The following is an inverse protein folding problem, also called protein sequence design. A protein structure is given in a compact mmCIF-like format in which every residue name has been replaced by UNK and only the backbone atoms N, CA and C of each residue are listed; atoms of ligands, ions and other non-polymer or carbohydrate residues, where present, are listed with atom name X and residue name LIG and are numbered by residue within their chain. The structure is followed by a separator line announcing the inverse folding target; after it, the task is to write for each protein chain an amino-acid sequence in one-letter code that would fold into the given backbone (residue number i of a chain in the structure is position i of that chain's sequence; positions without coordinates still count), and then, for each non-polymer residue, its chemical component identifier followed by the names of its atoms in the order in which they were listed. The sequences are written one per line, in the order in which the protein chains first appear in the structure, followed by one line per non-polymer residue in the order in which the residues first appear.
data_IF_719159031806
#
_entry.id   IF_719159031806
#
_cell.length_a   1.000
_cell.length_b   1.000
_cell.length_c   1.000
_cell.angle_alpha   90.00
_cell.angle_beta   90.00
_cell.angle_gamma   90.00
#
_symmetry.space_group_name_H-M   'P 1'
#
loop_
_entity.id
_entity.type
_entity.pdbx_description
1 polymer ?
#
# COMPACT_ATOMS: atom_id res chain seq x y z
N UNK A 1 38.79 -20.59 -34.25
CA UNK A 1 39.21 -22.09 -33.90
C UNK A 1 37.75 -22.07 -32.94
N UNK A 2 36.47 -22.68 -33.47
CA UNK A 2 34.88 -22.59 -32.70
C UNK A 2 35.29 -23.76 -32.14
N UNK A 3 35.12 -23.31 -30.81
CA UNK A 3 34.51 -24.28 -29.95
C UNK A 3 32.80 -24.37 -29.59
N UNK A 4 33.07 -25.90 -29.35
CA UNK A 4 31.89 -26.82 -29.56
C UNK A 4 31.02 -26.55 -27.92
N UNK A 5 29.69 -25.79 -28.31
CA UNK A 5 29.14 -25.60 -27.12
C UNK A 5 28.02 -27.47 -26.85
N UNK A 6 28.23 -27.45 -26.19
CA UNK A 6 27.60 -29.34 -25.32
C UNK A 6 26.54 -28.53 -25.03
N UNK A 7 25.33 -28.82 -25.42
CA UNK A 7 23.94 -28.93 -25.19
C UNK A 7 23.73 -30.10 -23.96
N UNK A 8 23.39 -29.91 -22.70
CA UNK A 8 22.84 -30.78 -21.35
C UNK A 8 21.34 -30.29 -21.59
N UNK A 9 21.12 -31.53 -21.68
CA UNK A 9 19.47 -31.95 -21.88
C UNK A 9 18.70 -32.25 -20.51
N UNK A 10 18.01 -31.63 -20.16
CA UNK A 10 17.40 -31.34 -18.15
C UNK A 10 17.33 -32.81 -18.12
N UNK A 11 16.23 -32.82 -16.72
CA UNK A 11 15.74 -33.82 -16.37
C UNK A 11 15.00 -33.06 -15.32
N UNK A 12 13.69 -33.33 -15.30
CA UNK A 12 12.10 -32.93 -14.76
C UNK A 12 12.62 -34.14 -13.76
N UNK A 13 12.27 -33.80 -12.20
CA UNK A 13 11.85 -34.84 -11.72
C UNK A 13 10.82 -34.25 -10.25
N UNK A 14 9.84 -34.55 -10.52
CA UNK A 14 8.80 -34.96 -8.87
C UNK A 14 8.49 -34.28 -8.08
N UNK A 15 7.32 -33.75 -7.88
CA UNK A 15 6.53 -32.83 -7.15
C UNK A 15 5.98 -34.57 -6.25
N UNK A 16 6.40 -34.41 -4.85
CA UNK A 16 5.13 -35.13 -3.90
C UNK A 16 4.35 -34.08 -3.02
N UNK A 17 3.29 -34.29 -3.63
CA UNK A 17 2.04 -33.40 -2.37
C UNK A 17 2.22 -34.07 -1.26
N UNK A 18 2.26 -33.26 -0.31
CA UNK A 18 2.00 -33.40 1.14
C UNK A 18 0.52 -32.71 1.53
N UNK A 19 -0.45 -33.70 1.01
CA UNK A 19 -1.99 -33.00 1.82
C UNK A 19 -2.24 -32.88 3.36
N UNK A 20 -2.81 -32.41 4.11
CA UNK A 20 -2.98 -32.68 5.41
C UNK A 20 -4.78 -32.77 5.25
N UNK A 21 -4.62 -33.95 6.47
CA UNK A 21 -6.44 -34.44 6.71
C UNK A 21 -7.25 -33.49 7.27
N UNK A 22 -8.48 -33.56 6.77
CA UNK A 22 -9.17 -32.75 8.05
C UNK A 22 -10.26 -33.82 8.43
N UNK A 23 -10.82 -33.08 9.37
CA UNK A 23 -11.65 -34.35 10.62
C UNK A 23 -11.18 -34.39 11.94
N UNK A 24 -12.15 -33.95 12.92
CA UNK A 24 -13.63 -34.08 12.93
C UNK A 24 -14.21 -33.41 14.56
N UNK A 25 -15.56 -33.07 14.34
CA UNK A 25 -16.54 -32.97 15.07
C UNK A 25 -16.56 -32.30 16.75
N UNK A 26 -17.24 -31.18 17.20
CA UNK A 26 -17.33 -31.42 18.62
C UNK A 26 -18.22 -29.91 18.53
N UNK A 27 -19.66 -30.17 18.30
CA UNK A 27 -21.10 -29.55 18.92
C UNK A 27 -21.50 -28.38 19.87
N UNK A 28 -22.08 -27.87 18.65
CA UNK A 28 -23.29 -26.52 19.22
C UNK A 28 -24.11 -27.10 20.76
N UNK A 29 -24.89 -25.76 21.35
CA UNK A 29 -24.63 -24.54 21.32
C UNK A 29 -24.77 -24.17 22.77
N UNK A 30 -24.86 -22.57 23.42
CA UNK A 30 -25.90 -21.82 24.08
C UNK A 30 -26.15 -20.35 23.75
N UNK A 31 -27.25 -20.24 23.40
CA UNK A 31 -28.15 -18.97 23.50
C UNK A 31 -27.37 -17.91 24.51
N UNK A 32 -26.82 -16.60 24.57
CA UNK A 32 -27.85 -15.94 25.36
C UNK A 32 -28.40 -14.35 24.58
N UNK A 33 -29.52 -14.36 24.79
CA UNK A 33 -30.22 -13.01 23.83
C UNK A 33 -29.54 -11.71 24.51
N UNK A 34 -30.24 -10.88 23.31
CA UNK A 34 -29.18 -8.96 23.76
C UNK A 34 -30.19 -8.32 25.04
N UNK A 35 -29.27 -7.69 25.29
CA UNK A 35 -29.52 -6.29 26.40
C UNK A 35 -29.56 -5.31 25.61
N UNK A 36 -31.16 -4.42 25.53
CA UNK A 36 -31.16 -3.46 24.89
C UNK A 36 -31.44 -2.00 25.87
N UNK A 37 -31.34 -0.87 26.14
CA UNK A 37 -31.58 0.25 25.86
C UNK A 37 -31.72 0.40 27.75
N UNK A 38 -31.26 1.44 28.39
CA UNK A 38 -31.95 2.60 28.33
C UNK A 38 -30.80 3.79 28.42
N UNK A 39 -31.84 5.23 28.23
CA UNK A 39 -30.54 6.56 28.51
C UNK A 39 -30.63 7.43 29.34
N UNK A 40 -29.27 8.07 29.43
CA UNK A 40 -29.37 9.12 30.10
C UNK A 40 -29.04 10.88 30.19
N UNK A 41 -30.06 11.40 29.92
CA UNK A 41 -30.08 12.53 30.21
C UNK A 41 -28.72 13.75 29.50
N UNK A 42 -29.70 14.76 29.01
CA UNK A 42 -29.10 15.82 28.35
C UNK A 42 -29.09 17.07 29.28
N UNK A 43 -27.81 17.67 28.66
CA UNK A 43 -27.85 19.28 29.17
C UNK A 43 -27.25 20.00 30.98
N UNK A 44 -26.36 20.82 30.83
CA UNK A 44 -26.42 22.05 30.11
C UNK A 44 -24.46 22.50 29.58
N UNK A 45 -25.22 23.08 28.69
CA UNK A 45 -23.75 24.27 28.16
C UNK A 45 -23.58 24.65 29.14
N UNK A 46 -21.95 25.25 29.18
CA UNK A 46 -21.41 26.22 29.61
C UNK A 46 -20.83 27.24 28.93
N UNK A 47 -21.64 28.10 28.44
CA UNK A 47 -21.08 29.34 27.46
C UNK A 47 -19.47 30.13 28.07
N UNK A 48 -18.79 30.15 27.47
CA UNK A 48 -17.86 31.49 27.66
C UNK A 48 -17.81 32.16 26.34
N UNK A 49 -18.39 33.39 26.94
CA UNK A 49 -18.18 34.50 25.65
C UNK A 49 -16.65 35.36 25.91
N UNK A 50 -16.37 35.30 24.76
CA UNK A 50 -15.62 36.43 24.15
C UNK A 50 -14.46 36.90 24.29
N UNK A 51 -13.27 37.05 23.57
CA UNK A 51 -12.27 39.17 23.16
C UNK A 51 -11.40 38.06 22.01
N UNK A 52 -11.58 38.73 21.18
CA UNK A 52 -10.47 38.56 20.04
C UNK A 52 -9.04 38.84 19.82
N UNK A 53 -7.97 37.98 19.61
CA UNK A 53 -6.64 38.51 18.96
C UNK A 53 -6.69 38.43 17.42
N UNK A 54 -6.24 40.17 17.27
CA UNK A 54 -5.26 40.18 16.22
C UNK A 54 -5.51 39.19 15.07
N UNK A 55 -5.66 39.74 13.95
CA UNK A 55 -5.61 39.15 12.42
C UNK A 55 -3.71 40.19 11.97
N UNK A 56 -3.23 39.17 12.42
CA UNK A 56 -1.71 39.48 11.58
C UNK A 56 -2.26 38.89 10.47
N UNK A 57 -2.03 38.93 9.15
CA UNK A 57 -2.24 38.99 7.87
C UNK A 57 -0.85 38.30 7.31
N UNK A 58 -0.33 37.65 8.24
CA UNK A 58 0.68 36.28 7.10
C UNK A 58 0.52 36.23 6.37
N UNK A 59 1.29 36.96 5.12
CA UNK A 59 1.50 36.89 3.68
C UNK A 59 1.73 35.58 3.47
N UNK A 60 0.97 34.83 2.60
CA UNK A 60 1.14 33.42 2.33
C UNK A 60 1.96 33.48 1.46
N UNK A 61 3.52 33.17 1.92
CA UNK A 61 4.55 32.77 0.87
C UNK A 61 4.04 31.51 0.34
N UNK A 62 3.89 31.57 -0.97
CA UNK A 62 3.70 29.95 -1.68
C UNK A 62 4.85 28.99 -0.93
N UNK A 63 4.17 27.96 -0.84
CA UNK A 63 5.35 26.61 -1.11
C UNK A 63 6.43 27.27 -2.32
N UNK A 64 7.59 26.99 -2.09
CA UNK A 64 8.48 27.15 -3.09
C UNK A 64 8.66 25.83 -3.88
N UNK A 65 8.46 26.10 -5.11
CA UNK A 65 8.28 25.25 -6.53
C UNK A 65 9.48 24.34 -5.70
N UNK A 66 9.43 23.38 -5.13
CA UNK A 66 10.25 22.57 -5.02
C UNK A 66 10.30 21.48 -5.89
N UNK A 67 11.32 21.19 -7.21
CA UNK A 67 11.07 20.63 -8.62
C UNK A 67 11.22 19.07 -8.22
N UNK A 68 10.13 18.56 -8.43
CA UNK A 68 9.48 17.18 -8.27
C UNK A 68 10.75 16.46 -9.20
N UNK A 69 12.23 16.16 -9.09
CA UNK A 69 13.33 15.16 -9.23
C UNK A 69 14.38 15.68 -8.55
N UNK A 70 14.13 15.54 -7.43
CA UNK A 70 15.35 14.69 -5.95
C UNK A 70 15.13 13.56 -5.61
N UNK A 71 15.27 12.43 -6.26
CA UNK A 71 15.55 11.19 -5.97
C UNK A 71 17.09 10.84 -5.00
N UNK A 72 16.73 12.24 -4.17
CA UNK A 72 18.21 12.26 -3.03
C UNK A 72 17.36 12.74 -1.45
N UNK A 73 16.39 11.88 -1.27
CA UNK A 73 16.38 11.63 -0.33
C UNK A 73 16.23 10.15 0.41
N UNK A 74 17.27 9.72 0.65
CA UNK A 74 17.35 8.39 1.06
C UNK A 74 17.02 7.91 2.82
N UNK A 75 16.29 8.57 2.65
CA UNK A 75 15.69 8.35 4.72
C UNK A 75 14.50 8.23 4.77
N UNK A 76 14.02 7.20 5.41
CA UNK A 76 12.64 6.74 5.55
C UNK A 76 11.84 8.23 5.95
N UNK A 77 10.68 8.83 5.39
CA UNK A 77 9.86 9.33 5.81
C UNK A 77 9.50 9.28 7.47
N UNK A 78 9.71 10.85 7.83
CA UNK A 78 9.23 10.81 9.24
C UNK A 78 7.41 11.47 8.99
N UNK A 79 7.32 11.07 10.26
CA UNK A 79 5.20 10.93 10.54
C UNK A 79 4.91 12.74 10.17
N UNK A 80 5.88 13.87 10.44
CA UNK A 80 5.29 14.94 10.01
C UNK A 80 5.46 15.05 8.56
N UNK A 81 6.27 14.56 7.53
CA UNK A 81 6.63 14.62 6.40
C UNK A 81 5.02 13.74 5.52
N UNK A 82 5.14 12.57 6.11
CA UNK A 82 3.83 11.82 6.11
C UNK A 82 2.29 12.73 6.26
N UNK A 83 2.17 13.19 7.45
CA UNK A 83 1.01 13.71 7.53
C UNK A 83 0.54 15.24 6.62
N UNK A 84 1.96 15.65 6.25
CA UNK A 84 2.02 17.06 5.63
C UNK A 84 1.45 16.60 4.11
N UNK A 85 2.29 15.41 3.58
CA UNK A 85 1.96 15.19 2.51
C UNK A 85 0.57 14.45 2.22
N UNK A 86 -0.01 14.27 2.94
CA UNK A 86 -1.57 13.15 3.08
C UNK A 86 -2.62 14.87 3.24
N UNK A 87 -2.54 15.61 3.87
CA UNK A 87 -3.11 16.97 4.45
C UNK A 87 -3.08 17.80 3.05
N UNK A 88 -1.74 17.76 2.32
CA UNK A 88 -1.73 18.68 0.61
C UNK A 88 -2.23 17.56 -0.55
N UNK A 89 -2.35 16.41 -0.24
CA UNK A 89 -3.65 15.74 -1.15
C UNK A 89 -5.11 16.43 -1.20
N UNK A 90 -5.61 16.34 -2.79
CA UNK A 90 -6.59 17.11 -3.04
C UNK A 90 -7.97 15.83 -2.90
N UNK A 91 -7.41 15.28 -2.09
CA UNK A 91 -8.62 14.04 -1.09
C UNK A 91 -7.85 13.26 -0.03
N UNK A 92 -8.82 12.68 0.85
CA UNK A 92 -8.58 11.30 1.35
C UNK A 92 -7.49 10.74 1.57
N UNK A 93 -6.05 10.66 1.73
CA UNK A 93 -5.35 9.23 1.68
C UNK A 93 -4.97 8.15 2.74
N UNK A 94 -5.54 6.96 2.62
CA UNK A 94 -5.44 5.97 3.57
C UNK A 94 -3.88 6.04 3.95
N UNK A 95 -4.07 5.82 5.67
CA UNK A 95 -3.23 5.54 6.36
C UNK A 95 -1.87 3.95 6.12
N UNK A 96 -2.48 3.54 5.25
CA UNK A 96 -1.96 2.18 4.82
C UNK A 96 -0.98 2.06 3.45
N UNK A 97 -0.87 4.30 3.00
CA UNK A 97 0.29 4.33 2.04
C UNK A 97 0.92 5.52 2.77
N UNK A 98 2.25 4.81 2.76
CA UNK A 98 3.39 5.30 3.74
C UNK A 98 4.81 5.93 2.71
N UNK A 99 4.57 5.11 1.41
CA UNK A 99 5.56 5.73 0.81
C UNK A 99 5.58 7.34 0.16
N UNK A 100 6.03 8.64 0.37
CA UNK A 100 5.78 9.94 0.12
C UNK A 100 5.06 10.17 -1.68
N UNK A 101 6.30 9.13 -2.27
CA UNK A 101 6.06 8.83 -3.97
C UNK A 101 4.19 8.98 -3.86
N UNK A 102 4.12 7.90 -3.40
CA UNK A 102 2.79 7.43 -3.85
C UNK A 102 1.44 7.92 -3.30
N UNK A 103 1.58 9.13 -1.95
CA UNK A 103 1.00 9.47 -1.57
C UNK A 103 0.88 10.82 -2.49
N UNK A 104 1.65 11.48 -3.17
CA UNK A 104 1.58 12.38 -3.91
C UNK A 104 0.67 12.26 -4.96
N UNK A 105 0.66 11.15 -5.86
CA UNK A 105 -0.36 10.63 -6.96
C UNK A 105 -1.47 10.07 -6.70
N UNK A 106 -1.88 9.37 -5.40
CA UNK A 106 -2.63 8.49 -4.63
C UNK A 106 -4.07 9.11 -5.25
N UNK A 107 -4.22 10.62 -4.76
CA UNK A 107 -6.00 11.54 -5.16
C UNK A 107 -6.14 11.95 -7.04
N UNK A 108 -5.03 11.35 -8.09
CA UNK A 108 -5.38 11.26 -9.31
C UNK A 108 -5.56 10.13 -10.10
N UNK A 109 -5.25 8.69 -8.87
CA UNK A 109 -5.61 7.61 -9.51
C UNK A 109 -6.74 7.34 -9.42
N UNK A 110 -7.06 6.10 -10.32
CA UNK A 110 -8.35 5.38 -10.30
C UNK A 110 -8.70 4.60 -8.87
N UNK A 111 -9.95 4.12 -8.22
CA UNK A 111 -10.23 3.64 -7.45
C UNK A 111 -9.12 2.13 -7.20
N UNK A 112 -9.27 1.50 -8.58
CA UNK A 112 -8.08 -0.17 -8.47
C UNK A 112 -7.27 0.09 -8.51
N UNK A 113 -6.35 1.26 -8.96
CA UNK A 113 -4.76 1.50 -8.42
C UNK A 113 -4.81 2.27 -7.13
N UNK A 114 -5.73 2.80 -6.47
CA UNK A 114 -5.60 3.31 -4.89
C UNK A 114 -5.92 2.24 -4.00
N UNK A 115 -6.77 0.74 -4.30
CA UNK A 115 -6.69 -0.01 -3.59
C UNK A 115 -5.06 -0.84 -3.93
N UNK A 116 -4.62 -1.22 -4.96
CA UNK A 116 -3.37 -1.58 -5.18
C UNK A 116 -2.61 -0.79 -4.58
N UNK A 117 -2.48 0.25 -4.12
CA UNK A 117 -1.35 1.23 -3.99
C UNK A 117 -1.50 0.91 -2.60
N UNK A 118 -2.85 0.96 -1.57
CA UNK A 118 -2.82 0.43 -0.29
C UNK A 118 -2.25 -0.84 -0.11
N UNK A 119 -2.54 -2.18 -1.02
CA UNK A 119 -2.28 -2.97 -0.93
C UNK A 119 -1.00 -3.89 -0.41
N UNK A 120 -0.02 -2.43 -1.59
CA UNK A 120 1.31 -2.92 -1.99
C UNK A 120 2.09 -1.93 -0.76
N UNK A 121 1.43 -0.79 -0.38
CA UNK A 121 2.24 -0.38 0.66
C UNK A 121 2.33 -1.06 2.37
N UNK A 122 1.11 -1.94 2.59
CA UNK A 122 1.15 -2.84 3.78
C UNK A 122 1.69 -4.06 3.28
N UNK A 123 1.86 -4.36 1.94
CA UNK A 123 2.56 -5.57 1.40
C UNK A 123 4.33 -5.14 2.21
N UNK A 124 4.85 -3.96 1.82
CA UNK A 124 6.25 -3.59 2.00
C UNK A 124 6.56 -2.99 3.54
N UNK A 125 5.44 -2.86 4.50
CA UNK A 125 5.85 -2.80 5.74
C UNK A 125 5.78 -3.95 6.06
N UNK A 126 5.64 -5.16 5.86
CA UNK A 126 6.12 -6.48 6.24
C UNK A 126 7.10 -7.26 5.79
N UNK A 127 7.33 -6.72 4.45
CA UNK A 127 8.44 -7.27 3.54
C UNK A 127 9.75 -6.80 4.12
N UNK A 128 10.28 -8.07 4.25
CA UNK A 128 12.12 -8.22 5.31
C UNK A 128 12.36 -7.57 7.06
N UNK A 129 11.02 -7.79 7.58
CA UNK A 129 10.69 -8.26 8.57
C UNK A 129 11.04 -9.02 9.36
N UNK A 130 11.74 -9.04 10.53
CA UNK A 130 12.50 -10.42 11.28
C UNK A 130 11.38 -10.92 12.29
N UNK A 131 11.47 -12.60 11.55
CA UNK A 131 11.06 -13.36 12.40
C UNK A 131 11.71 -13.96 14.09
N UNK A 132 12.08 -12.80 14.76
CA UNK A 132 12.12 -12.88 15.87
C UNK A 132 12.11 -13.76 17.02
N UNK A 133 10.86 -14.64 16.99
CA UNK A 133 9.98 -15.46 17.16
C UNK A 133 9.49 -16.25 16.73
N UNK A 134 8.35 -17.11 17.35
CA UNK A 134 7.52 -17.81 16.34
C UNK A 134 6.10 -17.14 16.53
N UNK A 135 5.87 -16.68 17.39
CA UNK A 135 4.24 -15.67 16.89
C UNK A 135 4.64 -14.78 15.99
N UNK A 136 5.74 -14.06 16.11
CA UNK A 136 5.90 -12.78 14.73
C UNK A 136 6.67 -14.04 13.49
N UNK A 137 6.70 -15.04 13.43
CA UNK A 137 6.76 -15.44 11.92
C UNK A 137 5.37 -15.80 11.56
N UNK A 138 4.61 -16.44 12.43
CA UNK A 138 3.35 -16.65 11.97
C UNK A 138 2.57 -15.42 11.78
N UNK A 139 2.26 -14.30 12.04
CA UNK A 139 2.02 -12.84 11.84
C UNK A 139 2.50 -12.50 10.84
N UNK A 140 3.80 -12.68 10.52
CA UNK A 140 5.19 -12.42 8.95
C UNK A 140 3.60 -13.04 7.96
N UNK A 141 3.87 -14.68 8.16
CA UNK A 141 3.42 -15.61 6.91
C UNK A 141 1.71 -15.16 6.63
N UNK A 142 0.84 -15.17 7.80
CA UNK A 142 -0.24 -14.37 7.48
C UNK A 142 -0.33 -13.00 6.95
N UNK A 143 0.37 -12.36 7.94
CA UNK A 143 0.32 -10.88 6.62
C UNK A 143 0.88 -11.06 5.05
N UNK A 144 1.76 -11.59 4.50
CA UNK A 144 2.48 -11.77 3.35
C UNK A 144 1.53 -12.67 2.87
N UNK A 145 0.71 -13.64 3.02
CA UNK A 145 -0.13 -14.36 2.26
C UNK A 145 -1.43 -12.95 2.40
N UNK A 146 -2.05 -12.41 2.68
CA UNK A 146 -3.09 -11.49 2.66
C UNK A 146 -2.76 -10.63 1.60
N UNK A 147 -1.25 -9.79 2.02
CA UNK A 147 -0.93 -8.72 1.49
C UNK A 147 0.12 -8.95 0.19
N UNK A 148 0.85 -9.61 0.95
CA UNK A 148 2.21 -9.92 -0.20
C UNK A 148 1.89 -10.73 -1.65
N UNK A 149 0.65 -12.16 -1.78
CA UNK A 149 0.96 -12.57 -2.81
C UNK A 149 0.20 -12.30 -3.69
N UNK A 150 0.88 -12.72 -5.20
CA UNK A 150 0.55 -12.79 -6.45
C UNK A 150 0.10 -10.66 -6.81
N UNK A 151 1.34 -9.97 -6.19
CA UNK A 151 1.37 -8.53 -6.22
C UNK A 151 1.46 -8.27 -7.75
N UNK A 152 2.65 -8.79 -8.31
CA UNK A 152 2.90 -8.94 -10.40
C UNK A 152 1.93 -9.18 -10.61
N UNK A 153 0.91 -10.54 -10.40
CA UNK A 153 0.08 -10.38 -11.27
C UNK A 153 -1.08 -9.42 -11.06
N UNK A 154 -1.42 -9.00 -10.05
CA UNK A 154 -2.22 -7.92 -9.69
C UNK A 154 -1.72 -6.49 -10.51
N UNK A 155 -0.76 -6.13 -10.41
CA UNK A 155 -0.11 -5.17 -11.08
C UNK A 155 -0.07 -5.30 -12.64
N UNK A 156 0.76 -6.24 -13.04
CA UNK A 156 0.09 -6.61 -14.65
C UNK A 156 -1.13 -6.30 -15.20
N UNK A 157 -2.19 -6.89 -14.49
CA UNK A 157 -3.83 -6.63 -14.83
C UNK A 157 -3.61 -5.19 -15.16
N UNK A 158 -3.21 -4.35 -13.70
CA UNK A 158 -3.69 -3.11 -13.74
C UNK A 158 -2.72 -2.19 -15.40
N UNK A 159 -1.73 -2.95 -14.85
CA UNK A 159 -1.36 -1.88 -16.04
C UNK A 159 -1.84 -2.42 -17.87
N UNK A 160 -1.95 -3.67 -17.66
CA UNK A 160 -2.90 -3.43 -19.09
C UNK A 160 -3.83 -3.08 -19.11
N UNK A 161 -4.96 -3.00 -17.63
CA UNK A 161 -6.30 -2.29 -17.85
C UNK A 161 -6.22 -0.44 -18.16
N UNK A 162 -5.33 0.28 -17.80
CA UNK A 162 -4.86 1.25 -17.88
C UNK A 162 -4.14 1.65 -19.24
N UNK A 163 -3.85 0.46 -20.25
CA UNK A 163 -3.25 1.13 -21.28
C UNK A 163 -3.62 2.05 -22.53
N UNK A 164 -4.61 2.86 -22.20
CA UNK A 164 -5.64 4.02 -22.93
C UNK A 164 -5.02 4.91 -22.18
N UNK A 165 -4.98 5.46 -20.77
CA UNK A 165 -4.42 6.16 -20.29
C UNK A 165 -3.25 6.34 -19.99
N UNK A 166 -1.76 7.84 -20.99
CA UNK A 166 -0.61 7.11 -20.49
C UNK A 166 -0.62 8.12 -19.25
N UNK A 167 -0.97 8.99 -18.71
CA UNK A 167 -0.80 9.31 -17.44
C UNK A 167 -0.85 8.51 -16.35
N UNK A 168 -2.08 7.44 -16.08
CA UNK A 168 -2.42 6.41 -15.41
C UNK A 168 -1.10 5.62 -15.38
N UNK A 169 -0.51 4.67 -17.08
CA UNK A 169 0.48 4.34 -17.43
C UNK A 169 2.25 4.60 -16.91
N UNK A 170 1.78 6.16 -16.98
CA UNK A 170 3.29 6.42 -16.58
C UNK A 170 3.33 6.67 -14.95
N UNK A 171 2.65 6.85 -14.46
CA UNK A 171 2.34 6.33 -12.93
C UNK A 171 2.74 5.36 -12.31
N UNK A 172 2.03 4.10 -12.50
CA UNK A 172 1.78 2.72 -13.04
C UNK A 172 3.31 2.43 -13.05
N UNK A 173 4.31 2.84 -14.13
CA UNK A 173 5.37 2.14 -14.40
C UNK A 173 6.57 2.97 -13.09
N UNK A 174 6.34 4.10 -12.55
CA UNK A 174 6.65 4.83 -11.37
C UNK A 174 6.89 3.62 -10.04
N UNK A 175 5.47 3.34 -9.95
CA UNK A 175 5.06 1.93 -8.71
C UNK A 175 5.67 1.16 -9.47
N UNK A 176 5.87 0.21 -10.12
CA UNK A 176 5.77 -0.86 -10.84
C UNK A 176 8.12 -0.99 -10.87
N UNK A 177 8.37 -0.11 -11.36
CA UNK A 177 10.06 0.00 -10.05
C UNK A 177 10.61 0.18 -9.30
N UNK A 178 9.57 1.01 -8.41
CA UNK A 178 10.15 1.28 -6.78
C UNK A 178 9.86 -0.29 -6.04
N UNK A 179 8.63 -0.89 -6.66
CA UNK A 179 8.57 -2.00 -5.56
C UNK A 179 8.52 -3.30 -6.16
N UNK A 180 9.80 -2.87 -7.61
CA UNK A 180 10.29 -4.31 -8.53
C UNK A 180 8.87 -5.22 -8.87
N UNK A 181 7.80 -4.65 -9.18
CA UNK A 181 6.79 -5.80 -9.52
C UNK A 181 6.75 -5.95 -11.28
N UNK A 182 7.57 -5.43 -11.80
CA UNK A 182 7.77 -6.02 -13.44
C UNK A 182 8.74 -7.14 -13.28
N UNK A 183 7.92 -8.30 -13.82
CA UNK A 183 8.54 -9.86 -14.09
C UNK A 183 9.24 -10.29 -15.60
N UNK A 184 9.93 -8.72 -16.23
CA UNK A 184 10.36 -8.74 -17.30
C UNK A 184 10.88 -7.16 -17.32
N UNK A 185 11.53 -7.00 -18.90
CA UNK A 185 12.30 -5.29 -18.61
C UNK A 185 10.90 -4.49 -18.63
N UNK A 186 11.15 -3.51 -18.34
CA UNK A 186 10.13 -2.32 -17.77
C UNK A 186 9.55 -1.61 -19.48
N UNK A 187 8.51 -1.69 -19.23
CA UNK A 187 8.27 -1.61 -20.53
C UNK A 187 8.08 0.29 -20.91
N UNK A 188 8.67 0.54 -22.43
CA UNK A 188 8.63 2.00 -22.57
C UNK A 188 7.38 3.20 -22.34
N UNK A 189 8.01 4.07 -22.12
CA UNK A 189 6.28 4.97 -21.35
C UNK A 189 5.98 5.36 -22.60
N UNK A 190 4.28 5.65 -21.92
CA UNK A 190 3.73 5.74 -23.06
C UNK A 190 3.88 6.88 -23.73
N UNK A 191 3.57 7.07 -24.75
CA UNK A 191 3.43 8.36 -25.52
C UNK A 191 2.31 8.78 -26.05
N UNK A 192 2.23 10.27 -25.74
CA UNK A 192 1.47 11.16 -25.38
C UNK A 192 0.22 10.99 -27.13
#
# INVERSE_FOLDING_TARGET
MPTKRLALVGCLSLLAACSPQAGDSGTQPADVAPIAAAPAAATPAATMDVAPAAVEASTAEAPPDTDADTDDDVGMPDLEQLERARSAAGCEVSNDVGELADIRIYCTMPADVRAFLERENTCQHFAGEEAYDEERRQELEQASADYCDGRERIFAALYARHHDDCTIRHALRGVGKRYDLFTGPVPADCQP
#
